data_IF_812045855049
#
_entry.id   IF_812045855049
#
_cell.length_a   1.000
_cell.length_b   1.000
_cell.length_c   1.000
_cell.angle_alpha   90.00
_cell.angle_beta   90.00
_cell.angle_gamma   90.00
#
_symmetry.space_group_name_H-M   'P 1'
#
loop_
_entity.id
_entity.type
_entity.pdbx_description
1 polymer ?
#
# COMPACT_ATOMS: atom_id res chain seq x y z
N UNK A 1 -29.50 7.65 23.88
CA UNK A 1 -28.49 8.53 23.30
C UNK A 1 -28.80 8.58 21.57
N UNK A 2 -29.52 10.30 21.32
CA UNK A 2 -29.41 10.28 19.77
C UNK A 2 -27.74 10.59 19.83
N UNK A 3 -27.20 10.44 18.24
CA UNK A 3 -25.94 10.83 17.80
C UNK A 3 -26.50 11.82 16.80
N UNK A 4 -25.69 13.24 17.57
CA UNK A 4 -25.87 14.41 16.15
C UNK A 4 -24.54 14.26 15.33
N UNK A 5 -25.56 14.00 14.22
CA UNK A 5 -24.87 14.09 13.17
C UNK A 5 -23.46 15.70 12.78
N UNK A 6 -22.58 15.50 12.78
CA UNK A 6 -21.82 16.61 12.98
C UNK A 6 -21.91 16.95 11.54
N UNK A 7 -22.55 18.38 11.69
CA UNK A 7 -22.40 19.24 10.01
C UNK A 7 -21.01 19.22 9.62
N UNK A 8 -20.71 19.03 8.55
CA UNK A 8 -19.49 19.09 7.54
C UNK A 8 -19.69 20.47 7.38
N UNK A 9 -18.94 21.42 7.17
CA UNK A 9 -18.29 22.29 6.19
C UNK A 9 -18.63 21.97 4.94
N UNK A 10 -19.24 22.70 3.84
CA UNK A 10 -19.70 22.83 2.64
C UNK A 10 -17.69 22.97 2.19
N UNK A 11 -17.04 21.75 1.41
CA UNK A 11 -15.98 21.41 0.68
C UNK A 11 -16.38 21.93 -0.44
N UNK A 12 -15.58 23.29 -0.79
CA UNK A 12 -15.37 24.26 -2.02
C UNK A 12 -14.53 23.69 -3.00
N UNK A 13 -15.38 23.07 -3.98
CA UNK A 13 -15.13 22.24 -4.85
C UNK A 13 -14.24 23.10 -5.96
N UNK A 14 -12.52 22.66 -6.26
CA UNK A 14 -12.01 23.84 -6.97
C UNK A 14 -12.73 23.36 -8.54
N UNK A 15 -12.89 24.98 -8.74
CA UNK A 15 -12.80 24.64 -10.11
C UNK A 15 -12.39 24.58 -10.93
N UNK A 16 -12.45 23.62 -11.83
CA UNK A 16 -11.46 22.83 -12.52
C UNK A 16 -11.61 23.25 -13.98
N UNK A 17 -10.83 24.62 -13.73
CA UNK A 17 -11.01 25.13 -15.47
C UNK A 17 -9.99 24.38 -16.64
N UNK A 18 -10.93 24.23 -17.56
CA UNK A 18 -11.00 23.43 -18.45
C UNK A 18 -10.61 23.91 -19.81
N UNK A 19 -9.10 24.24 -19.83
CA UNK A 19 -7.94 24.61 -20.72
C UNK A 19 -8.31 24.53 -21.87
N UNK A 20 -8.87 24.91 -22.87
CA UNK A 20 -9.88 24.20 -24.02
C UNK A 20 -8.20 24.71 -24.90
N UNK A 21 -7.42 23.75 -25.35
CA UNK A 21 -6.44 24.02 -26.69
C UNK A 21 -7.37 24.11 -27.61
N UNK A 22 -6.53 24.26 -28.91
CA UNK A 22 -6.81 24.65 -30.27
C UNK A 22 -6.79 23.03 -31.02
N UNK A 23 -7.87 22.54 -31.76
CA UNK A 23 -7.36 21.62 -32.63
C UNK A 23 -6.45 21.51 -33.96
N UNK A 24 -5.11 21.09 -33.39
CA UNK A 24 -4.13 20.92 -34.14
C UNK A 24 -4.17 19.41 -34.52
N UNK A 25 -4.64 19.33 -36.27
CA UNK A 25 -4.40 18.39 -36.83
C UNK A 25 -3.97 17.01 -36.44
N UNK A 26 -5.12 16.27 -36.72
CA UNK A 26 -4.80 14.79 -36.52
C UNK A 26 -4.05 13.68 -37.35
N UNK A 27 -2.69 13.50 -37.03
CA UNK A 27 -2.34 12.47 -37.41
C UNK A 27 -2.99 10.66 -37.75
N UNK A 28 -2.80 10.51 -39.13
CA UNK A 28 -3.78 9.30 -38.71
C UNK A 28 -3.58 8.15 -37.59
N UNK A 29 -4.80 7.96 -37.14
CA UNK A 29 -5.04 6.56 -36.45
C UNK A 29 -3.97 5.93 -35.36
N UNK A 30 -4.22 6.01 -34.52
CA UNK A 30 -3.59 5.29 -33.25
C UNK A 30 -3.47 3.74 -33.56
N UNK A 31 -2.93 3.21 -33.87
CA UNK A 31 -2.39 2.04 -34.01
C UNK A 31 -2.57 1.62 -32.68
N UNK A 32 -3.87 0.42 -32.51
CA UNK A 32 -4.05 0.35 -31.15
C UNK A 32 -2.98 -1.13 -31.22
N UNK A 33 -1.92 -1.25 -30.88
CA UNK A 33 -1.19 -2.62 -30.89
C UNK A 33 -1.31 -3.08 -29.28
N UNK A 34 -2.62 -3.56 -28.88
CA UNK A 34 -1.85 -4.20 -27.75
C UNK A 34 -2.62 -5.51 -28.29
N UNK A 35 -1.95 -7.07 -28.91
CA UNK A 35 -2.19 -7.28 -27.28
C UNK A 35 -0.79 -7.95 -26.90
N UNK A 36 0.37 -8.36 -25.85
CA UNK A 36 0.90 -8.72 -25.26
C UNK A 36 0.27 -8.60 -24.11
N UNK A 37 -0.53 -9.10 -23.19
CA UNK A 37 -0.84 -9.60 -22.04
C UNK A 37 -0.23 -10.93 -22.53
N UNK A 38 0.90 -11.16 -22.27
CA UNK A 38 1.75 -12.70 -21.61
C UNK A 38 0.22 -13.08 -20.48
N UNK A 39 0.19 -14.41 -20.58
CA UNK A 39 -0.78 -14.28 -19.51
C UNK A 39 0.42 -14.13 -18.35
N UNK A 40 -0.40 -13.31 -17.19
CA UNK A 40 0.26 -13.52 -15.85
C UNK A 40 0.22 -14.48 -15.62
N UNK A 41 1.21 -15.00 -15.13
CA UNK A 41 1.67 -16.73 -14.79
C UNK A 41 0.64 -16.82 -13.89
N UNK A 42 -0.18 -17.79 -13.81
CA UNK A 42 -0.77 -18.16 -12.47
C UNK A 42 0.07 -18.42 -11.55
N UNK A 43 1.42 -17.44 -11.25
CA UNK A 43 2.20 -17.78 -9.84
C UNK A 43 1.05 -17.76 -9.25
N UNK A 44 0.57 -18.46 -8.57
CA UNK A 44 -0.61 -19.08 -7.48
C UNK A 44 -0.58 -18.28 -6.18
N UNK A 45 -0.91 -16.78 -6.52
CA UNK A 45 -1.22 -15.48 -5.46
C UNK A 45 -1.72 -15.97 -4.58
N UNK A 46 -0.09 -16.53 -3.81
CA UNK A 46 -0.94 -16.78 -2.06
C UNK A 46 -0.17 -15.39 -1.33
N UNK A 47 -1.71 -14.88 -0.83
CA UNK A 47 -1.83 -14.18 0.22
C UNK A 47 -1.07 -14.11 1.15
N UNK A 48 -0.38 -15.63 1.83
CA UNK A 48 -0.29 -15.90 2.83
C UNK A 48 1.32 -15.30 2.48
N UNK A 49 2.07 -15.80 1.31
CA UNK A 49 3.54 -16.04 0.97
C UNK A 49 3.51 -14.10 1.25
N UNK A 50 2.41 -13.78 0.44
CA UNK A 50 3.16 -12.11 0.36
C UNK A 50 3.10 -11.78 1.67
N UNK A 51 1.92 -11.47 2.27
CA UNK A 51 2.04 -11.43 3.76
C UNK A 51 3.22 -11.63 5.18
N UNK A 52 4.04 -12.78 4.56
CA UNK A 52 4.79 -13.29 5.46
C UNK A 52 5.92 -12.20 5.32
N UNK A 53 6.49 -12.35 3.51
CA UNK A 53 7.32 -11.08 3.37
C UNK A 53 7.32 -9.88 3.43
N UNK A 54 5.97 -9.34 3.36
CA UNK A 54 5.50 -8.00 4.04
C UNK A 54 5.94 -7.55 5.51
N UNK A 55 5.44 -8.75 6.45
CA UNK A 55 5.62 -8.87 7.70
C UNK A 55 7.32 -9.06 8.03
N UNK A 56 7.93 -9.41 7.55
CA UNK A 56 9.35 -9.52 7.60
C UNK A 56 10.06 -8.02 7.35
N UNK A 57 9.84 -7.77 6.42
CA UNK A 57 10.57 -6.47 6.25
C UNK A 57 9.95 -5.59 6.99
N UNK A 58 9.00 -5.47 7.56
CA UNK A 58 8.28 -4.69 8.57
C UNK A 58 9.11 -4.55 10.27
N UNK A 59 9.12 -6.19 10.24
CA UNK A 59 10.05 -6.24 11.36
C UNK A 59 11.56 -6.05 11.33
N UNK A 60 12.21 -5.94 10.53
CA UNK A 60 13.68 -5.99 10.20
C UNK A 60 13.57 -4.51 10.22
N UNK A 61 12.84 -3.80 9.75
CA UNK A 61 13.20 -1.94 9.37
C UNK A 61 12.65 -1.98 11.09
N UNK A 62 11.83 -2.09 11.87
CA UNK A 62 11.77 -2.06 13.42
C UNK A 62 12.79 -2.25 13.70
N UNK A 63 13.47 -2.99 13.67
CA UNK A 63 14.83 -3.60 14.93
C UNK A 63 15.87 -2.72 14.44
N UNK A 64 16.02 -2.24 13.28
CA UNK A 64 16.48 -1.26 12.71
C UNK A 64 16.80 -0.03 13.14
N UNK A 65 15.48 0.01 13.32
CA UNK A 65 15.46 1.98 14.14
C UNK A 65 15.51 1.74 15.32
N UNK A 66 15.50 0.45 15.96
CA UNK A 66 15.55 0.45 17.19
C UNK A 66 16.63 0.11 18.10
N UNK A 67 17.79 -0.29 16.84
CA UNK A 67 18.83 -0.89 17.56
C UNK A 67 18.99 -2.43 17.82
N UNK A 68 17.73 -3.11 17.83
CA UNK A 68 17.78 -4.46 17.69
C UNK A 68 17.01 -4.50 19.48
N UNK A 69 16.63 -3.46 19.45
CA UNK A 69 15.73 -3.46 21.02
C UNK A 69 14.10 -3.86 20.36
N UNK A 70 14.08 -5.27 21.31
CA UNK A 70 13.06 -6.17 20.75
C UNK A 70 11.61 -5.51 21.02
N UNK A 71 11.73 -5.08 22.69
CA UNK A 71 10.52 -4.44 23.37
C UNK A 71 10.18 -3.05 22.51
N UNK A 72 10.97 -2.06 22.01
CA UNK A 72 10.81 -0.71 21.25
C UNK A 72 10.68 -1.18 19.69
N UNK A 73 11.09 -2.32 19.23
CA UNK A 73 10.26 -2.62 17.66
C UNK A 73 8.77 -2.97 17.48
N UNK A 74 8.46 -4.17 18.65
CA UNK A 74 7.18 -4.59 19.64
C UNK A 74 6.38 -3.20 19.20
N UNK A 75 6.54 -2.19 20.13
CA UNK A 75 5.67 -1.26 19.88
C UNK A 75 5.71 0.03 19.12
N UNK A 76 6.53 -0.06 18.20
CA UNK A 76 6.56 0.63 16.92
C UNK A 76 5.55 -0.38 16.05
N UNK A 77 5.57 -1.37 16.16
CA UNK A 77 4.65 -2.32 15.22
C UNK A 77 3.19 -2.76 15.76
N UNK A 78 3.01 -1.95 16.76
CA UNK A 78 2.21 -1.99 17.45
C UNK A 78 1.54 -3.68 18.19
N UNK A 79 2.53 -4.44 18.45
CA UNK A 79 2.68 -5.47 18.53
C UNK A 79 2.95 -6.16 20.29
N UNK A 80 2.95 -7.24 20.71
CA UNK A 80 2.97 -7.44 22.36
C UNK A 80 4.70 -7.83 21.85
N UNK A 81 5.51 -7.65 22.95
CA UNK A 81 6.71 -8.49 22.95
C UNK A 81 6.97 -9.86 22.72
N UNK A 82 5.79 -10.65 23.15
CA UNK A 82 6.02 -11.96 23.13
C UNK A 82 5.32 -12.47 22.00
N UNK A 83 4.60 -11.44 21.40
CA UNK A 83 3.87 -12.12 19.58
C UNK A 83 5.33 -11.64 18.59
N UNK A 84 6.39 -10.33 18.98
CA UNK A 84 7.46 -10.11 18.05
C UNK A 84 7.90 -11.53 18.17
N UNK A 85 8.46 -12.26 19.22
CA UNK A 85 9.19 -13.17 19.34
C UNK A 85 8.86 -14.52 18.57
N UNK A 86 7.23 -14.73 19.34
CA UNK A 86 7.09 -15.70 17.99
C UNK A 86 7.49 -15.82 16.51
N UNK A 87 6.93 -14.15 15.94
CA UNK A 87 7.13 -14.07 14.57
C UNK A 87 8.82 -14.44 14.46
N UNK A 88 9.78 -13.50 15.31
CA UNK A 88 10.96 -13.23 14.94
C UNK A 88 11.31 -15.11 14.90
N UNK A 89 10.93 -16.01 15.70
CA UNK A 89 11.59 -17.99 15.63
C UNK A 89 10.71 -18.53 14.34
N UNK A 90 9.20 -17.73 13.73
CA UNK A 90 9.07 -18.08 12.17
C UNK A 90 9.40 -17.58 11.14
N UNK A 91 9.90 -16.62 11.19
CA UNK A 91 11.00 -15.96 10.33
C UNK A 91 12.22 -16.38 9.86
N UNK A 92 13.01 -17.10 11.26
CA UNK A 92 14.21 -17.27 11.10
C UNK A 92 15.48 -16.22 11.69
N UNK A 93 15.07 -14.97 11.99
CA UNK A 93 15.78 -14.26 12.44
C UNK A 93 16.08 -14.18 14.58
#
# INVERSE_FOLDING_TARGET
PMYATPAYPPVREPEYVVASAPPVAAPPEPEHQAPAAEPESDEELDLKAALRDRERELITMALERTGGNRTEAAALLGLNRTTLVEKLRKVGL
#
